data_IF_320415314879
#
_entry.id   IF_320415314879
#
_cell.length_a   1.000
_cell.length_b   1.000
_cell.length_c   1.000
_cell.angle_alpha   90.00
_cell.angle_beta   90.00
_cell.angle_gamma   90.00
#
_symmetry.space_group_name_H-M   'P 1'
#
loop_
_entity.id
_entity.type
_entity.pdbx_description
1 polymer ?
#
# COMPACT_ATOMS: atom_id res chain seq x y z
N UNK A 1 -25.15 -26.12 8.26
CA UNK A 1 -23.48 -25.59 8.29
C UNK A 1 -23.57 -24.14 9.31
N UNK A 2 -22.48 -24.28 10.43
CA UNK A 2 -22.27 -23.13 11.28
C UNK A 2 -21.44 -22.09 10.24
N UNK A 3 -22.26 -20.93 10.59
CA UNK A 3 -21.40 -20.20 9.86
C UNK A 3 -20.43 -19.72 10.34
N UNK A 4 -19.63 -19.12 9.05
CA UNK A 4 -17.88 -18.98 9.30
C UNK A 4 -17.42 -18.00 10.01
N UNK A 5 -16.72 -17.73 11.30
CA UNK A 5 -16.11 -16.61 11.85
C UNK A 5 -15.11 -16.37 11.66
N UNK A 6 -14.48 -15.29 11.11
CA UNK A 6 -12.98 -14.43 11.17
C UNK A 6 -12.70 -14.09 12.16
N UNK A 7 -11.58 -13.32 12.37
CA UNK A 7 -10.84 -12.49 13.38
C UNK A 7 -9.94 -11.58 12.48
N UNK A 8 -10.21 -10.11 12.00
CA UNK A 8 -8.91 -9.70 11.53
C UNK A 8 -8.54 -8.47 11.82
N UNK A 9 -7.13 -8.87 12.35
CA UNK A 9 -6.19 -8.31 13.42
C UNK A 9 -5.56 -6.74 12.71
N UNK A 10 -5.42 -5.78 12.90
CA UNK A 10 -4.70 -4.49 12.04
C UNK A 10 -3.78 -4.34 13.46
N UNK A 11 -2.60 -4.13 12.82
CA UNK A 11 -1.73 -2.95 13.73
C UNK A 11 -1.80 -1.26 13.56
N UNK A 12 -0.92 -0.67 13.68
CA UNK A 12 -0.77 0.75 13.22
C UNK A 12 -0.89 1.00 11.58
N UNK A 13 -1.10 -0.23 10.73
CA UNK A 13 -1.12 -0.38 9.57
C UNK A 13 -1.22 0.83 8.49
N UNK A 14 -0.82 0.51 7.46
CA UNK A 14 -0.69 1.38 6.30
C UNK A 14 -2.31 1.88 5.76
N UNK A 15 -2.96 2.95 4.92
CA UNK A 15 -3.75 3.26 4.87
C UNK A 15 -4.37 2.66 3.61
N UNK A 16 -3.50 1.87 2.56
CA UNK A 16 -3.81 0.60 1.87
C UNK A 16 -4.04 -0.82 2.50
N UNK A 17 -3.61 -1.20 3.52
CA UNK A 17 -4.27 -2.02 4.73
C UNK A 17 -5.29 -2.07 4.94
N UNK A 18 -5.49 -0.84 5.34
CA UNK A 18 -6.61 -0.77 6.43
C UNK A 18 -7.91 -0.23 5.21
N UNK A 19 -7.62 0.26 3.86
CA UNK A 19 -8.49 0.29 3.21
C UNK A 19 -9.15 -1.39 2.86
N UNK A 20 -7.91 -2.14 2.47
CA UNK A 20 -8.01 -3.80 2.13
C UNK A 20 -8.76 -4.29 2.77
N UNK A 21 -8.81 -4.44 4.54
CA UNK A 21 -9.53 -5.21 5.63
C UNK A 21 -10.47 -4.36 5.30
N UNK A 22 -10.92 -3.14 5.05
CA UNK A 22 -12.27 -2.77 5.18
C UNK A 22 -13.10 -3.33 3.98
N UNK A 23 -12.87 -3.31 2.98
CA UNK A 23 -13.11 -3.84 1.75
C UNK A 23 -13.21 -5.37 1.72
N UNK A 24 -12.27 -6.51 2.14
CA UNK A 24 -12.31 -7.71 2.17
C UNK A 24 -13.32 -7.71 3.93
N UNK A 25 -13.71 -7.29 4.56
CA UNK A 25 -14.81 -7.50 6.10
C UNK A 25 -16.09 -7.24 5.31
N UNK A 26 -16.29 -6.12 4.54
CA UNK A 26 -17.87 -6.23 3.78
C UNK A 26 -18.06 -7.37 2.52
N UNK A 27 -17.03 -7.80 2.03
CA UNK A 27 -16.94 -8.94 1.03
C UNK A 27 -17.22 -9.70 1.99
N UNK A 28 -16.36 -10.15 2.63
CA UNK A 28 -16.82 -11.89 3.50
C UNK A 28 -17.94 -11.61 4.37
N UNK A 29 -18.65 -10.14 4.95
CA UNK A 29 -20.24 -10.25 5.14
C UNK A 29 -21.07 -10.38 4.11
N UNK A 30 -21.01 -9.88 3.33
CA UNK A 30 -22.10 -10.41 1.80
C UNK A 30 -22.28 -11.50 1.90
N UNK A 31 -20.91 -12.47 2.43
CA UNK A 31 -20.79 -13.60 1.85
C UNK A 31 -21.47 -14.55 3.10
N UNK A 32 -22.04 -13.72 3.90
CA UNK A 32 -22.90 -14.85 5.22
C UNK A 32 -21.51 -15.19 6.27
N UNK A 33 -20.22 -14.54 6.28
CA UNK A 33 -19.11 -14.45 7.27
C UNK A 33 -19.38 -13.72 8.15
N UNK A 34 -19.10 -13.97 9.54
CA UNK A 34 -19.40 -13.51 10.47
C UNK A 34 -17.74 -12.89 11.18
N UNK A 35 -18.15 -11.77 10.63
CA UNK A 35 -16.23 -10.67 10.91
C UNK A 35 -16.18 -10.05 11.80
N UNK A 36 -15.30 -10.13 12.49
CA UNK A 36 -14.26 -9.14 14.01
C UNK A 36 -13.50 -8.53 13.23
N UNK A 37 -13.57 -7.49 13.28
CA UNK A 37 -12.42 -6.22 12.78
C UNK A 37 -11.60 -5.93 14.56
N UNK A 38 -9.94 -6.24 14.82
CA UNK A 38 -9.22 -6.02 16.11
C UNK A 38 -8.64 -4.99 15.63
N UNK A 39 -8.67 -4.05 15.41
CA UNK A 39 -7.76 -2.41 15.48
C UNK A 39 -7.62 -1.24 16.26
N UNK A 40 -6.56 -0.71 16.56
CA UNK A 40 -6.63 0.56 16.94
C UNK A 40 -7.98 1.93 16.44
N UNK A 41 -8.55 2.24 17.36
CA UNK A 41 -9.82 2.62 17.85
C UNK A 41 -9.91 3.70 16.42
N UNK A 42 -8.68 4.66 16.18
CA UNK A 42 -8.68 5.42 15.16
C UNK A 42 -9.16 5.21 14.08
N UNK A 43 -8.54 3.83 13.90
CA UNK A 43 -9.01 3.12 12.53
C UNK A 43 -10.22 2.98 12.08
N UNK A 44 -11.20 2.65 13.23
CA UNK A 44 -12.56 2.75 12.40
C UNK A 44 -13.31 4.07 12.01
N UNK A 45 -12.41 5.18 13.03
CA UNK A 45 -13.63 6.49 12.78
C UNK A 45 -12.86 6.98 11.17
N UNK A 46 -12.31 6.31 10.56
CA UNK A 46 -11.49 6.55 9.34
C UNK A 46 -12.17 5.88 8.25
N UNK A 47 -12.19 4.51 8.65
CA UNK A 47 -12.46 3.32 7.68
C UNK A 47 -13.86 2.63 7.57
N UNK A 48 -14.43 3.06 9.09
CA UNK A 48 -15.72 2.67 9.07
C UNK A 48 -16.00 1.14 8.87
N UNK A 49 -15.52 0.18 9.65
CA UNK A 49 -15.67 -1.07 9.64
C UNK A 49 -16.92 -1.71 10.25
N UNK A 50 -17.12 -0.70 11.10
CA UNK A 50 -18.92 -1.31 11.61
C UNK A 50 -19.86 -0.85 10.60
N UNK A 51 -19.76 0.33 9.29
CA UNK A 51 -20.41 0.54 8.62
C UNK A 51 -20.32 -0.80 6.97
N UNK A 52 -19.05 -1.25 7.20
CA UNK A 52 -19.18 -2.56 6.11
C UNK A 52 -19.48 -4.21 7.10
N UNK A 53 -20.18 -3.64 8.27
CA UNK A 53 -21.01 -5.18 8.52
C UNK A 53 -20.31 -5.84 9.35
N UNK A 54 -18.90 -5.60 10.02
CA UNK A 54 -18.38 -5.61 10.98
C UNK A 54 -18.18 -5.60 12.21
N UNK A 55 -18.35 -6.62 13.13
CA UNK A 55 -17.91 -6.59 14.51
C UNK A 55 -16.60 -5.63 14.55
N UNK A 56 -16.69 -4.32 15.46
CA UNK A 56 -15.47 -3.84 15.52
C UNK A 56 -15.03 -4.49 17.52
N UNK A 57 -13.72 -4.50 17.45
CA UNK A 57 -13.04 -4.35 18.69
C UNK A 57 -11.88 -3.70 18.50
N UNK A 58 -11.86 -2.59 19.42
CA UNK A 58 -10.65 -1.52 19.68
C UNK A 58 -9.77 -2.05 20.21
N UNK A 59 -8.29 -2.35 20.13
CA UNK A 59 -7.19 -2.83 20.52
C UNK A 59 -6.56 -1.53 21.10
N UNK A 60 -6.21 -1.69 22.16
CA UNK A 60 -5.30 -0.73 23.14
C UNK A 60 -4.12 -0.46 22.32
N UNK A 61 -3.05 0.31 22.74
CA UNK A 61 -1.95 1.58 21.93
C UNK A 61 -1.01 0.24 22.07
N UNK A 62 -0.02 0.68 20.70
CA UNK A 62 1.05 -0.24 20.49
C UNK A 62 1.85 -0.24 21.94
N UNK A 63 2.53 -1.71 22.53
CA UNK A 63 3.08 -1.85 23.43
C UNK A 63 2.24 -2.46 24.42
N UNK A 64 0.98 -2.17 24.48
CA UNK A 64 0.36 -2.41 26.04
C UNK A 64 -0.13 -3.91 26.00
N UNK A 65 0.99 -4.75 27.23
CA UNK A 65 0.34 -6.43 26.78
C UNK A 65 -1.28 -6.40 27.32
N UNK A 66 -2.15 -5.74 27.57
CA UNK A 66 -3.64 -5.87 27.39
C UNK A 66 -4.11 -5.58 25.91
N UNK A 67 -3.39 -5.60 25.52
CA UNK A 67 -3.49 -6.04 23.85
C UNK A 67 -3.54 -7.42 23.36
N UNK A 68 -2.71 -8.06 23.78
CA UNK A 68 -2.57 -9.63 23.30
C UNK A 68 -3.69 -10.10 23.83
N UNK A 69 -3.98 -10.10 25.26
CA UNK A 69 -5.11 -10.01 26.65
C UNK A 69 -7.02 -9.87 25.58
N UNK A 70 -7.06 -9.05 25.03
CA UNK A 70 -8.17 -8.47 24.30
C UNK A 70 -8.20 -9.00 23.21
N UNK A 71 -7.16 -9.06 22.62
CA UNK A 71 -7.11 -10.21 21.17
C UNK A 71 -7.22 -11.55 21.44
N UNK A 72 -6.79 -12.11 22.43
CA UNK A 72 -7.20 -13.28 22.87
C UNK A 72 -8.74 -13.85 23.03
N UNK A 73 -9.32 -12.72 23.77
CA UNK A 73 -10.70 -13.12 23.95
C UNK A 73 -11.48 -12.48 22.67
N UNK A 74 -11.41 -11.96 21.95
CA UNK A 74 -11.89 -12.11 20.59
C UNK A 74 -11.73 -13.14 19.97
N UNK A 75 -10.41 -13.62 20.05
CA UNK A 75 -9.94 -15.04 18.89
C UNK A 75 -11.19 -16.29 19.68
N UNK A 76 -11.78 -15.93 20.84
CA UNK A 76 -12.15 -17.23 21.26
C UNK A 76 -13.67 -17.21 20.38
N UNK A 77 -13.40 -18.59 20.00
CA UNK A 77 -14.34 -19.55 18.92
C UNK A 77 -14.52 -19.16 17.19
N UNK A 78 -13.29 -18.03 17.41
CA UNK A 78 -12.89 -17.56 15.70
C UNK A 78 -12.57 -19.62 15.23
N UNK A 79 -12.74 -19.21 14.03
CA UNK A 79 -12.81 -20.58 12.88
C UNK A 79 -11.08 -20.38 12.03
N UNK A 80 -10.93 -18.57 11.58
CA UNK A 80 -9.78 -18.47 11.62
C UNK A 80 -9.36 -17.00 12.10
N UNK A 81 -8.02 -16.92 12.39
CA UNK A 81 -7.84 -15.50 12.48
C UNK A 81 -6.80 -15.32 11.47
N UNK A 82 -7.12 -13.73 10.76
CA UNK A 82 -5.75 -13.29 9.90
C UNK A 82 -6.00 -11.82 9.96
N UNK A 83 -4.07 -11.79 9.93
CA UNK A 83 -3.62 -10.35 10.76
C UNK A 83 -2.60 -9.98 9.27
N UNK A 84 -3.20 -8.98 9.31
CA UNK A 84 -2.22 -7.73 8.50
C UNK A 84 -1.25 -6.95 8.70
N UNK A 85 0.32 -7.47 8.48
CA UNK A 85 1.06 -6.85 8.55
C UNK A 85 1.97 -7.60 9.70
N UNK A 86 3.20 -7.87 9.71
CA UNK A 86 4.15 -7.50 10.83
C UNK A 86 3.86 -7.82 12.09
N UNK A 87 3.23 -6.64 12.78
CA UNK A 87 2.88 -5.93 14.05
C UNK A 87 2.04 -6.75 14.43
N UNK A 88 0.79 -6.75 13.74
CA UNK A 88 -0.70 -7.82 13.39
C UNK A 88 -0.47 -8.87 13.95
N UNK A 89 0.40 -9.84 12.98
CA UNK A 89 0.95 -11.02 12.89
C UNK A 89 1.77 -11.77 14.69
N UNK A 90 2.63 -10.92 14.82
CA UNK A 90 3.22 -10.96 16.45
C UNK A 90 2.06 -11.29 17.26
N UNK A 91 1.25 -10.10 17.24
CA UNK A 91 0.17 -10.26 18.12
C UNK A 91 -0.85 -11.26 18.27
N UNK A 92 -1.24 -11.68 16.61
CA UNK A 92 -2.17 -12.60 16.94
C UNK A 92 -1.25 -13.80 17.29
N UNK A 93 -0.19 -14.28 16.98
CA UNK A 93 0.85 -15.35 17.05
C UNK A 93 0.76 -15.86 18.45
N UNK A 94 0.84 -14.39 19.74
CA UNK A 94 1.00 -14.75 20.77
C UNK A 94 -0.21 -14.86 21.70
N UNK A 95 -1.09 -14.36 20.77
CA UNK A 95 -2.85 -14.49 21.50
C UNK A 95 -3.43 -15.84 21.21
N UNK A 96 -3.00 -16.65 19.90
CA UNK A 96 -3.04 -17.66 19.74
C UNK A 96 -2.22 -18.96 20.45
N UNK A 97 -1.11 -18.76 21.00
CA UNK A 97 -0.10 -19.27 21.92
C UNK A 97 -0.70 -19.53 23.14
N UNK A 98 -1.32 -19.21 24.00
CA UNK A 98 -1.85 -19.26 24.93
C UNK A 98 -2.88 -20.40 25.21
N UNK A 99 -3.55 -20.56 24.54
CA UNK A 99 -4.47 -21.75 24.03
C UNK A 99 -4.74 -23.05 24.55
N UNK A 100 -4.87 -23.31 25.85
CA UNK A 100 -4.38 -24.82 26.05
C UNK A 100 -5.25 -25.80 25.41
N UNK A 101 -4.80 -27.12 24.33
CA UNK A 101 -5.66 -28.24 24.70
C UNK A 101 -6.38 -28.10 23.35
N UNK A 102 -6.78 -28.51 22.16
CA UNK A 102 -7.87 -28.41 21.04
C UNK A 102 -7.06 -27.98 19.67
N UNK A 103 -7.94 -28.31 18.49
CA UNK A 103 -7.25 -27.68 17.44
C UNK A 103 -7.09 -26.39 17.43
N UNK A 104 -5.69 -25.87 17.15
CA UNK A 104 -5.32 -24.70 17.55
C UNK A 104 -6.38 -24.09 15.89
N UNK A 105 -6.63 -22.35 16.52
CA UNK A 105 -6.76 -22.04 15.07
C UNK A 105 -6.28 -21.55 14.28
N UNK A 106 -6.80 -21.80 13.17
CA UNK A 106 -5.49 -21.15 12.01
C UNK A 106 -5.10 -19.93 11.60
N UNK A 107 -3.66 -19.53 11.83
CA UNK A 107 -3.53 -18.09 11.63
C UNK A 107 -3.40 -17.88 10.03
N UNK A 108 -3.30 -17.13 9.29
CA UNK A 108 -3.44 -16.40 8.29
C UNK A 108 -2.56 -15.10 8.46
N UNK A 109 -1.64 -15.04 7.58
CA UNK A 109 -1.03 -13.57 7.98
C UNK A 109 -0.73 -13.28 6.50
N UNK A 110 -1.40 -11.95 6.24
CA UNK A 110 -1.03 -11.05 4.85
C UNK A 110 0.32 -10.10 5.24
N UNK A 111 1.35 -10.39 4.29
CA UNK A 111 2.49 -9.57 3.86
C UNK A 111 2.19 -8.68 3.15
N UNK A 112 1.88 -7.35 3.10
CA UNK A 112 1.50 -6.10 2.38
C UNK A 112 3.21 -5.14 1.84
N UNK A 113 3.68 -5.29 2.89
CA UNK A 113 5.30 -4.41 3.07
C UNK A 113 6.46 -5.11 3.60
N UNK A 114 7.63 -4.61 3.38
CA UNK A 114 8.80 -4.54 3.84
C UNK A 114 9.00 -3.83 4.90
N UNK A 115 8.96 -4.48 6.08
CA UNK A 115 9.13 -4.01 7.27
C UNK A 115 11.03 -3.57 6.99
N UNK A 116 11.43 -2.30 7.35
CA UNK A 116 12.58 -2.04 7.66
C UNK A 116 12.94 -1.52 8.87
N UNK A 117 14.50 -1.88 8.95
CA UNK A 117 15.03 -1.86 10.11
C UNK A 117 16.67 -1.29 9.98
N UNK A 118 16.95 -0.24 10.48
CA UNK A 118 18.24 0.85 10.41
C UNK A 118 19.22 0.54 11.64
N UNK A 119 20.38 -0.02 11.28
CA UNK A 119 21.26 -0.85 12.34
C UNK A 119 21.41 -2.63 12.41
N UNK A 120 22.38 -2.81 12.59
CA UNK A 120 22.49 -4.59 12.49
C UNK A 120 21.46 -5.73 13.57
N UNK A 121 21.34 -4.59 14.88
CA UNK A 121 20.44 -5.27 16.03
C UNK A 121 19.31 -5.35 15.25
N UNK A 122 18.51 -4.26 15.33
CA UNK A 122 17.05 -3.75 14.97
C UNK A 122 17.22 -4.92 13.60
N UNK A 123 17.86 -5.09 13.12
CA UNK A 123 17.54 -5.71 11.34
C UNK A 123 17.55 -7.66 11.90
N UNK A 124 18.25 -7.75 13.31
CA UNK A 124 18.17 -9.34 13.90
C UNK A 124 17.39 -9.64 14.47
N UNK A 125 16.31 -8.20 15.12
CA UNK A 125 15.18 -8.75 16.09
C UNK A 125 14.04 -8.52 15.06
N UNK A 126 14.20 -7.78 13.80
CA UNK A 126 12.85 -8.36 12.98
C UNK A 126 12.94 -9.30 11.82
N UNK A 127 14.27 -9.98 11.89
CA UNK A 127 14.50 -11.05 10.76
C UNK A 127 13.91 -12.07 11.89
N UNK A 128 14.28 -12.33 13.20
CA UNK A 128 13.85 -13.14 14.42
C UNK A 128 11.86 -13.16 14.73
N UNK A 129 11.41 -11.88 14.20
CA UNK A 129 9.72 -11.79 14.45
C UNK A 129 9.21 -12.38 13.41
N UNK A 130 9.80 -12.01 12.10
CA UNK A 130 9.35 -12.69 10.61
C UNK A 130 9.11 -13.84 10.97
N UNK A 131 10.48 -14.71 10.94
CA UNK A 131 10.93 -16.24 11.24
C UNK A 131 9.41 -16.33 12.14
N UNK A 132 9.30 -15.68 13.29
CA UNK A 132 8.56 -16.60 14.47
C UNK A 132 6.71 -16.44 13.83
N UNK A 133 6.59 -15.54 13.37
CA UNK A 133 5.34 -14.76 12.75
C UNK A 133 4.73 -16.05 11.38
N UNK A 134 5.78 -16.48 10.40
CA UNK A 134 5.31 -17.14 9.62
C UNK A 134 5.75 -18.87 9.79
N UNK A 135 6.67 -19.03 10.81
CA UNK A 135 6.39 -20.52 11.04
C UNK A 135 5.31 -20.72 12.39
N UNK A 136 4.42 -19.47 13.25
CA UNK A 136 3.37 -19.38 13.63
C UNK A 136 1.91 -19.62 12.65
N UNK A 137 1.91 -18.82 11.54
CA UNK A 137 1.43 -18.48 10.40
C UNK A 137 1.24 -20.37 10.08
N UNK A 138 -0.46 -20.58 9.48
CA UNK A 138 -0.93 -21.98 9.05
C UNK A 138 -0.55 -21.60 7.12
N UNK A 139 -1.05 -20.04 7.00
CA UNK A 139 -0.36 -19.52 5.52
C UNK A 139 -0.37 -18.40 5.53
N UNK A 140 0.79 -17.98 4.73
CA UNK A 140 1.35 -16.65 4.84
C UNK A 140 0.86 -15.98 3.24
N UNK A 141 -0.27 -15.10 3.41
CA UNK A 141 -0.74 -14.23 1.66
C UNK A 141 0.73 -13.35 1.57
N UNK A 142 1.22 -13.09 0.35
CA UNK A 142 1.81 -12.16 0.11
C UNK A 142 1.27 -11.41 -1.01
N UNK A 143 1.51 -9.80 -0.89
CA UNK A 143 0.91 -9.06 -2.39
C UNK A 143 2.11 -9.08 -3.54
N UNK A 144 3.22 -9.55 -3.50
CA UNK A 144 3.97 -9.60 -4.61
C UNK A 144 4.56 -11.01 -4.34
N UNK A 145 5.34 -11.28 -5.55
CA UNK A 145 6.32 -12.75 -5.67
C UNK A 145 7.49 -12.87 -5.00
N UNK A 146 8.23 -10.92 -4.96
CA UNK A 146 9.14 -10.86 -3.74
C UNK A 146 9.10 -10.92 -2.28
N UNK A 147 7.73 -10.73 -2.06
CA UNK A 147 7.17 -11.61 -0.93
C UNK A 147 6.96 -12.97 -0.31
N UNK A 148 6.62 -13.67 -1.09
CA UNK A 148 6.22 -14.47 -1.25
C UNK A 148 7.55 -15.41 -1.06
N UNK A 149 8.75 -14.98 -1.63
CA UNK A 149 10.04 -15.66 -1.70
C UNK A 149 10.45 -15.05 -0.44
N UNK A 150 10.38 -13.92 0.33
CA UNK A 150 10.77 -13.53 1.39
C UNK A 150 10.10 -14.30 2.63
N UNK A 151 8.83 -14.42 2.27
CA UNK A 151 8.05 -15.77 3.51
C UNK A 151 8.72 -17.29 3.41
N UNK A 152 9.26 -17.41 2.24
CA UNK A 152 9.70 -18.98 2.15
C UNK A 152 10.93 -19.23 2.55
N UNK A 153 12.16 -18.08 2.40
CA UNK A 153 13.51 -17.39 3.49
C UNK A 153 13.52 -17.65 4.72
N UNK A 154 12.14 -17.53 5.20
CA UNK A 154 11.90 -16.80 6.57
C UNK A 154 11.48 -18.38 7.31
N UNK A 155 10.81 -19.30 6.26
CA UNK A 155 10.64 -20.55 6.67
C UNK A 155 8.96 -20.65 7.11
N UNK A 156 8.39 -20.11 6.14
CA UNK A 156 7.10 -20.21 6.14
C UNK A 156 6.75 -21.49 5.33
N UNK A 157 5.60 -22.59 5.96
CA UNK A 157 5.10 -23.85 5.19
C UNK A 157 4.44 -23.66 3.97
N UNK A 158 3.59 -22.60 3.90
CA UNK A 158 2.46 -21.94 2.98
C UNK A 158 2.80 -21.38 2.62
N UNK A 159 3.28 -20.22 1.34
CA UNK A 159 3.30 -18.93 1.26
C UNK A 159 2.94 -18.59 -0.25
N UNK A 160 1.30 -18.33 -0.72
CA UNK A 160 0.60 -17.74 -1.75
C UNK A 160 0.95 -16.43 -1.93
N UNK A 161 0.78 -16.21 -3.23
CA UNK A 161 0.87 -14.85 -3.78
C UNK A 161 -0.56 -14.59 -3.98
N UNK A 162 -1.65 -13.46 -3.32
CA UNK A 162 -2.10 -12.47 -2.93
C UNK A 162 -2.44 -11.22 -3.32
N UNK A 163 -2.40 -10.73 -4.29
CA UNK A 163 -2.45 -9.63 -5.04
C UNK A 163 -3.42 -8.78 -4.22
N UNK A 164 -3.32 -7.58 -3.79
CA UNK A 164 -4.34 -6.78 -2.86
C UNK A 164 -4.48 -5.35 -4.07
N UNK A 165 -5.64 -5.57 -4.57
CA UNK A 165 -5.96 -4.74 -5.27
C UNK A 165 -7.22 -3.72 -4.29
N UNK A 166 -6.47 -2.07 -4.43
CA UNK A 166 -7.17 -1.18 -3.13
C UNK A 166 -8.30 -0.76 -4.35
N UNK A 167 -9.56 -0.77 -3.52
CA UNK A 167 -10.75 0.73 -4.67
C UNK A 167 -10.35 1.28 -5.07
N UNK A 168 -11.05 1.70 -6.53
CA UNK A 168 -10.52 3.08 -6.74
C UNK A 168 -11.59 4.37 -5.27
N UNK A 169 -10.71 5.76 -5.80
CA UNK A 169 -10.99 6.42 -5.61
C UNK A 169 -12.90 6.47 -5.56
N UNK A 170 -13.36 6.73 -4.43
CA UNK A 170 -15.02 6.98 -3.95
C UNK A 170 -14.92 8.00 -5.19
N UNK A 171 -15.96 7.62 -6.56
CA UNK A 171 -16.79 8.68 -6.78
C UNK A 171 -16.22 8.79 -8.38
N UNK A 172 -16.95 9.37 -8.86
CA UNK A 172 -16.53 9.59 -10.68
C UNK A 172 -15.55 11.28 -10.34
N UNK A 173 -14.42 10.76 -10.93
CA UNK A 173 -13.08 11.44 -11.11
C UNK A 173 -13.85 12.38 -11.92
N UNK A 174 -14.45 13.94 -11.44
CA UNK A 174 -14.35 14.66 -12.22
C UNK A 174 -13.24 15.53 -13.20
N UNK A 175 -13.09 15.33 -14.14
CA UNK A 175 -12.13 15.64 -15.04
C UNK A 175 -12.06 16.87 -15.49
N UNK A 176 -12.14 17.36 -14.32
CA UNK A 176 -12.09 19.09 -14.51
C UNK A 176 -10.90 19.63 -14.54
N UNK A 177 -9.60 19.17 -15.91
CA UNK A 177 -8.55 19.36 -15.86
C UNK A 177 -7.99 20.81 -15.29
N UNK A 178 -8.55 21.80 -15.88
CA UNK A 178 -8.24 23.06 -16.05
C UNK A 178 -8.37 23.48 -14.78
N UNK A 179 -9.15 23.12 -14.06
CA UNK A 179 -9.72 23.73 -12.46
C UNK A 179 -8.58 22.93 -11.55
N UNK A 180 -8.09 21.94 -11.28
CA UNK A 180 -6.82 21.43 -10.42
C UNK A 180 -5.83 22.12 -11.25
N UNK A 181 -5.98 21.84 -12.18
CA UNK A 181 -4.57 22.69 -12.71
C UNK A 181 -4.08 24.37 -12.66
N UNK A 182 -5.32 24.95 -12.26
CA UNK A 182 -5.07 26.35 -12.48
C UNK A 182 -4.79 26.63 -10.90
N UNK A 183 -5.70 25.43 -10.04
CA UNK A 183 -5.37 25.43 -8.50
C UNK A 183 -3.75 25.50 -8.12
N UNK A 184 -3.19 24.41 -8.50
CA UNK A 184 -1.51 23.84 -8.40
C UNK A 184 -1.24 25.15 -9.30
N UNK A 185 -1.41 26.03 -10.04
CA UNK A 185 -0.47 26.95 -11.02
C UNK A 185 0.03 26.48 -12.07
N UNK A 186 -0.46 25.46 -12.38
CA UNK A 186 -0.20 24.59 -13.85
C UNK A 186 -0.90 24.60 -15.20
N UNK A 187 -1.14 25.59 -15.33
CA UNK A 187 -2.14 26.08 -16.53
C UNK A 187 -1.31 25.96 -18.08
N UNK A 188 -0.26 26.38 -18.02
CA UNK A 188 0.93 26.65 -19.27
C UNK A 188 2.03 25.67 -19.19
N UNK A 189 1.63 24.85 -17.97
CA UNK A 189 3.30 24.16 -17.77
C UNK A 189 3.22 22.72 -17.08
N UNK A 190 4.19 22.15 -17.68
CA UNK A 190 3.66 20.63 -17.69
C UNK A 190 3.67 20.05 -15.52
N UNK A 191 2.65 19.37 -15.64
CA UNK A 191 2.44 18.83 -14.28
C UNK A 191 2.87 17.44 -13.98
N UNK A 192 3.73 17.57 -13.06
CA UNK A 192 4.71 16.03 -12.56
C UNK A 192 3.68 15.99 -11.40
N UNK A 193 3.43 14.79 -11.24
CA UNK A 193 2.75 14.69 -9.73
C UNK A 193 3.63 13.46 -8.65
N UNK A 194 3.68 13.36 -7.70
CA UNK A 194 4.03 12.30 -6.42
C UNK A 194 3.12 12.82 -5.47
N UNK A 195 3.29 11.21 -4.76
CA UNK A 195 2.07 11.20 -3.69
C UNK A 195 1.92 10.23 -2.72
N UNK A 196 2.52 10.60 -1.47
CA UNK A 196 2.84 9.17 -0.47
C UNK A 196 3.18 10.50 1.22
N UNK A 197 3.71 9.61 1.91
CA UNK A 197 4.22 10.20 3.36
C UNK A 197 5.34 10.39 3.24
N UNK A 198 5.88 11.25 3.19
CA UNK A 198 6.92 12.27 3.36
C UNK A 198 7.70 12.01 4.49
N UNK A 199 8.51 10.67 4.12
CA UNK A 199 9.63 10.13 5.00
C UNK A 199 10.53 9.02 4.32
N UNK A 200 11.69 8.70 5.11
CA UNK A 200 12.86 8.46 4.36
C UNK A 200 12.56 7.12 3.70
N UNK A 201 13.42 7.04 2.63
CA UNK A 201 13.16 5.45 1.57
C UNK A 201 11.83 5.73 0.65
N UNK A 202 10.87 6.85 0.70
CA UNK A 202 10.15 7.18 -0.14
C UNK A 202 11.11 8.08 -1.11
N UNK A 203 11.58 8.29 -1.49
CA UNK A 203 12.67 8.44 -2.50
C UNK A 203 12.78 10.42 -2.80
N UNK A 204 12.09 11.07 -1.75
CA UNK A 204 11.85 12.31 -2.68
C UNK A 204 13.17 12.99 -2.46
N UNK A 205 14.27 12.83 -1.75
CA UNK A 205 15.04 13.40 -1.54
C UNK A 205 15.60 12.87 -3.51
N UNK A 206 15.67 12.30 -3.67
CA UNK A 206 16.53 11.66 -5.40
C UNK A 206 15.31 12.06 -6.35
N UNK A 207 13.98 12.34 -5.97
CA UNK A 207 13.96 13.01 -6.90
C UNK A 207 13.97 14.66 -6.65
N UNK A 208 14.34 15.07 -6.12
CA UNK A 208 14.23 16.90 -6.01
C UNK A 208 15.87 17.08 -6.54
N UNK A 209 16.59 15.98 -6.48
CA UNK A 209 17.85 15.96 -7.27
C UNK A 209 17.90 15.75 -8.11
N UNK A 210 16.51 14.69 -9.01
CA UNK A 210 16.50 14.94 -10.49
C UNK A 210 15.60 16.21 -11.14
N UNK A 211 14.89 16.89 -9.79
CA UNK A 211 14.29 18.26 -10.22
C UNK A 211 14.97 19.15 -10.65
N UNK A 212 16.27 19.09 -10.38
CA UNK A 212 17.07 20.46 -10.75
C UNK A 212 17.73 20.47 -12.01
N UNK A 213 17.51 19.13 -12.81
CA UNK A 213 17.98 19.54 -14.07
C UNK A 213 16.26 20.01 -15.11
N UNK A 214 15.29 20.39 -14.19
CA UNK A 214 13.95 20.61 -14.40
C UNK A 214 14.06 21.64 -14.70
N UNK A 215 14.98 22.74 -14.18
CA UNK A 215 14.58 23.98 -13.75
C UNK A 215 14.72 24.53 -15.32
N UNK A 216 15.84 24.02 -15.97
CA UNK A 216 15.98 24.86 -17.39
C UNK A 216 15.29 24.29 -18.78
N UNK A 217 14.14 23.21 -18.49
CA UNK A 217 13.37 23.21 -19.41
C UNK A 217 12.05 24.43 -19.56
N UNK A 218 11.87 24.61 -20.84
CA UNK A 218 10.76 25.12 -21.47
C UNK A 218 9.68 25.07 -22.48
N UNK A 219 8.14 24.53 -21.68
CA UNK A 219 7.90 25.27 -20.78
C UNK A 219 8.64 24.26 -19.27
N UNK A 220 9.01 25.53 -18.06
CA UNK A 220 9.74 24.54 -17.15
C UNK A 220 8.35 23.49 -16.52
N UNK A 221 8.46 22.46 -15.72
CA UNK A 221 7.71 21.99 -15.13
C UNK A 221 7.59 22.06 -14.04
N UNK A 222 6.52 21.94 -13.34
CA UNK A 222 5.91 22.09 -12.12
C UNK A 222 5.91 20.65 -11.35
N UNK A 223 7.19 20.02 -10.29
CA UNK A 223 6.39 18.87 -9.65
C UNK A 223 5.70 19.42 -8.13
N UNK A 224 4.66 18.69 -8.12
CA UNK A 224 3.57 18.58 -7.05
C UNK A 224 3.28 17.22 -6.44
N UNK A 225 4.01 17.67 -4.96
CA UNK A 225 4.19 16.13 -3.74
C UNK A 225 2.51 16.41 -3.11
N UNK A 226 2.09 15.47 -3.20
CA UNK A 226 0.90 15.26 -2.35
C UNK A 226 1.12 14.54 -0.80
N UNK A 227 1.27 14.86 0.39
CA UNK A 227 1.40 14.03 1.68
C UNK A 227 1.82 14.84 2.81
N UNK A 228 2.12 14.41 4.12
CA UNK A 228 2.70 14.83 5.05
C UNK A 228 3.89 13.48 5.22
N UNK A 229 5.10 13.87 6.82
CA UNK A 229 5.68 13.50 6.82
C UNK A 229 7.03 13.65 7.47
N UNK A 230 7.42 13.30 8.57
CA UNK A 230 9.11 14.00 9.22
C UNK A 230 10.37 14.32 8.11
N UNK A 231 9.64 14.07 6.94
CA UNK A 231 11.03 14.92 6.05
C UNK A 231 10.85 16.23 5.93
N UNK A 232 9.08 16.83 5.83
CA UNK A 232 8.44 17.83 4.97
C UNK A 232 9.30 18.94 5.30
N UNK A 233 9.95 19.71 6.90
CA UNK A 233 10.87 20.80 6.47
C UNK A 233 11.94 20.69 6.06
N UNK A 234 12.88 19.67 6.20
CA UNK A 234 13.74 19.20 5.52
C UNK A 234 13.41 19.53 3.80
N UNK A 235 12.67 18.98 3.28
CA UNK A 235 12.27 19.05 1.62
C UNK A 235 11.79 20.38 1.51
N UNK A 236 11.10 20.64 1.95
CA UNK A 236 10.71 22.09 1.74
C UNK A 236 12.30 23.23 1.76
N UNK A 237 12.66 23.43 3.33
CA UNK A 237 14.19 23.59 3.64
C UNK A 237 15.27 23.91 2.06
N UNK A 238 15.21 22.59 1.60
CA UNK A 238 15.97 22.27 0.24
C UNK A 238 15.66 22.59 -0.99
N UNK A 239 14.18 22.71 -0.96
CA UNK A 239 12.89 23.36 -2.34
C UNK A 239 13.57 24.97 -2.06
N UNK A 240 13.38 25.25 -1.36
CA UNK A 240 13.68 27.10 -0.96
C UNK A 240 15.14 27.53 -1.57
N UNK A 241 16.18 26.63 -0.67
CA UNK A 241 17.70 26.59 -0.89
C UNK A 241 17.87 26.49 -2.44
N UNK A 242 17.59 25.98 -2.94
CA UNK A 242 18.16 25.36 -4.65
C UNK A 242 17.04 25.98 -5.72
N UNK A 243 15.88 26.66 -5.16
CA UNK A 243 15.17 27.28 -6.07
C UNK A 243 14.40 26.16 -7.15
N UNK A 244 13.86 25.68 -6.52
CA UNK A 244 12.89 24.26 -7.25
C UNK A 244 11.72 24.37 -7.16
N UNK A 245 11.80 23.59 -8.88
CA UNK A 245 10.06 24.10 -9.64
C UNK A 245 9.06 22.82 -9.02
N UNK A 246 9.15 22.89 -7.05
CA UNK A 246 8.30 21.46 -6.70
C UNK A 246 7.53 22.45 -5.45
N UNK A 247 6.64 22.06 -5.02
CA UNK A 247 5.77 22.53 -4.36
C UNK A 247 5.20 21.36 -3.42
N UNK A 248 5.50 21.29 -1.94
CA UNK A 248 4.39 20.43 -1.06
C UNK A 248 2.99 21.00 -0.45
N UNK A 249 2.27 20.31 -1.24
CA UNK A 249 0.80 20.81 -0.73
C UNK A 249 -0.06 19.98 0.42
N UNK A 250 0.61 19.06 1.17
CA UNK A 250 0.11 18.59 2.28
C UNK A 250 -0.51 17.19 2.13
N UNK A 251 -1.27 16.88 3.06
CA UNK A 251 -2.31 16.10 2.42
C UNK A 251 -3.69 16.24 1.85
N UNK A 252 -4.00 15.38 1.16
CA UNK A 252 -5.18 16.14 0.39
C UNK A 252 -5.88 14.45 0.13
N UNK A 253 -7.45 15.14 0.28
CA UNK A 253 -8.63 13.65 -0.33
C UNK A 253 -8.93 13.82 -1.71
N UNK A 254 -8.54 14.93 -2.34
CA UNK A 254 -9.05 15.10 -3.98
C UNK A 254 -7.41 14.28 -4.95
N UNK A 255 -6.61 13.21 -4.24
CA UNK A 255 -5.82 12.87 -4.98
C UNK A 255 -5.62 12.14 -6.47
N UNK A 256 -7.34 11.62 -6.35
CA UNK A 256 -7.33 11.14 -8.15
C UNK A 256 -7.60 12.21 -9.16
N UNK A 257 -8.22 13.31 -8.37
CA UNK A 257 -8.61 14.57 -9.41
C UNK A 257 -7.44 15.03 -9.36
N UNK A 258 -6.31 15.23 -8.71
CA UNK A 258 -4.97 15.85 -8.76
C UNK A 258 -4.03 15.16 -9.82
N UNK A 259 -4.27 13.88 -9.80
CA UNK A 259 -3.62 12.71 -10.38
C UNK A 259 -3.46 12.81 -11.70
N UNK A 260 -5.29 12.78 -11.95
CA UNK A 260 -5.95 13.05 -13.74
C UNK A 260 -5.75 14.24 -14.04
N UNK A 261 -5.21 15.35 -13.38
CA UNK A 261 -5.07 16.26 -14.18
C UNK A 261 -3.42 16.48 -14.20
N UNK A 262 -2.42 15.22 -13.86
CA UNK A 262 -1.30 15.18 -14.55
C UNK A 262 -0.64 15.01 -15.71
N UNK A 263 0.45 15.71 -16.10
CA UNK A 263 1.14 14.84 -17.77
C UNK A 263 1.97 13.48 -16.99
N UNK A 264 2.58 13.50 -15.65
CA UNK A 264 3.39 12.17 -15.01
C UNK A 264 3.35 12.15 -13.90
N UNK A 265 3.21 10.84 -13.36
CA UNK A 265 2.93 10.43 -12.39
C UNK A 265 4.62 9.88 -11.76
N UNK A 266 5.11 10.36 -10.60
CA UNK A 266 6.31 9.67 -10.38
C UNK A 266 6.54 8.94 -9.05
N UNK A 267 6.66 7.33 -8.85
CA UNK A 267 7.04 7.38 -7.67
C UNK A 267 8.55 6.68 -7.53
N UNK A 268 9.22 7.36 -6.68
CA UNK A 268 10.63 7.29 -6.47
C UNK A 268 10.94 6.66 -5.34
N UNK A 269 10.11 5.67 -4.75
CA UNK A 269 10.14 4.56 -3.76
C UNK A 269 11.18 3.40 -3.50
N UNK A 270 11.86 3.21 -2.52
CA UNK A 270 13.32 2.59 -2.35
C UNK A 270 12.80 1.47 -2.50
N UNK A 271 11.48 0.80 -1.81
CA UNK A 271 10.74 -0.22 -1.92
C UNK A 271 9.32 0.07 -1.84
N UNK A 272 8.65 -1.03 -2.80
CA UNK A 272 6.82 -0.71 -2.67
C UNK A 272 6.56 -2.24 -2.96
N UNK A 273 5.51 -2.66 -2.74
CA UNK A 273 4.79 -3.91 -2.72
C UNK A 273 3.57 -3.74 -3.80
N UNK A 274 2.50 -2.95 -3.17
CA UNK A 274 1.73 -2.58 -4.36
C UNK A 274 1.36 -1.16 -4.27
N UNK A 275 1.80 -0.76 -4.75
CA UNK A 275 2.04 1.31 -4.69
C UNK A 275 0.63 1.86 -5.17
N UNK A 276 -0.20 2.29 -4.32
CA UNK A 276 -1.58 2.71 -4.20
C UNK A 276 -1.39 3.93 -5.83
N UNK A 277 -0.09 4.72 -5.46
CA UNK A 277 0.12 6.15 -6.34
C UNK A 277 -0.14 5.13 -7.99
N UNK A 278 0.45 3.89 -7.69
CA UNK A 278 0.94 3.31 -9.65
C UNK A 278 -0.20 2.29 -9.77
N UNK A 279 -1.33 2.31 -8.85
CA UNK A 279 -2.41 1.99 -9.27
C UNK A 279 -3.45 2.42 -9.80
N UNK A 280 -3.22 4.05 -9.33
CA UNK A 280 -4.35 4.64 -9.42
C UNK A 280 -3.92 5.41 -10.90
N UNK A 281 -2.42 5.66 -10.63
CA UNK A 281 -2.27 6.41 -12.45
C UNK A 281 -2.46 5.85 -13.53
N UNK A 282 -2.25 4.76 -13.13
CA UNK A 282 -2.38 3.52 -14.23
C UNK A 282 -3.82 3.34 -14.56
N UNK A 283 -4.55 3.20 -13.74
CA UNK A 283 -5.99 3.37 -14.07
C UNK A 283 -6.61 4.68 -14.48
N UNK A 284 -5.81 5.46 -14.35
CA UNK A 284 -6.70 7.08 -15.04
C UNK A 284 -5.67 7.08 -16.05
N UNK A 285 -4.77 6.13 -16.55
CA UNK A 285 -3.99 6.89 -17.67
C UNK A 285 -3.35 7.85 -17.60
N UNK A 286 -2.68 7.80 -16.66
CA UNK A 286 -1.76 9.02 -16.03
C UNK A 286 -0.40 8.36 -16.58
N UNK A 287 0.98 8.58 -17.69
CA UNK A 287 1.67 8.22 -17.35
C UNK A 287 2.47 7.98 -16.28
N UNK A 288 3.54 6.97 -15.82
CA UNK A 288 4.17 6.61 -14.80
C UNK A 288 5.62 6.24 -15.01
N UNK A 289 6.22 7.18 -13.93
CA UNK A 289 8.15 6.76 -13.87
C UNK A 289 8.05 6.29 -12.20
N UNK A 290 8.27 4.91 -12.44
CA UNK A 290 8.59 4.37 -10.93
C UNK A 290 9.96 3.68 -11.02
N UNK A 291 10.34 3.32 -10.09
CA UNK A 291 11.35 2.76 -9.55
C UNK A 291 11.27 1.33 -9.62
N UNK A 292 12.50 0.39 -10.03
CA UNK A 292 11.92 -0.82 -10.42
C UNK A 292 12.58 -1.57 -9.05
N UNK A 293 12.05 -1.58 -7.93
CA UNK A 293 11.84 -1.78 -6.89
C UNK A 293 11.05 -2.62 -6.15
N UNK A 294 10.77 -4.01 -5.51
CA UNK A 294 10.16 -4.76 -4.80
C UNK A 294 8.55 -5.38 -5.97
N UNK A 295 7.74 -5.21 -5.89
CA UNK A 295 6.67 -5.52 -6.46
C UNK A 295 6.11 -4.71 -7.38
N UNK A 296 6.91 -3.52 -7.97
CA UNK A 296 6.78 -2.21 -8.75
C UNK A 296 6.89 -2.94 -10.11
N UNK A 297 8.05 -4.03 -10.90
CA UNK A 297 7.65 -4.00 -11.97
C UNK A 297 6.50 -5.11 -12.31
N UNK A 298 5.78 -6.24 -11.13
CA UNK A 298 5.29 -7.06 -11.15
C UNK A 298 3.66 -5.89 -11.59
N UNK A 299 3.54 -5.29 -10.76
CA UNK A 299 2.66 -4.15 -10.32
C UNK A 299 1.94 -3.45 -11.96
N UNK A 300 3.19 -3.24 -12.71
CA UNK A 300 3.19 -2.07 -13.86
C UNK A 300 3.24 -3.06 -15.03
N UNK A 301 4.27 -4.09 -15.12
CA UNK A 301 4.56 -4.66 -16.60
C UNK A 301 5.53 -3.60 -16.96
N UNK A 302 4.88 -3.79 -17.95
CA UNK A 302 5.35 -2.91 -19.59
C UNK A 302 4.20 -1.05 -19.52
N UNK A 303 3.75 -0.84 -18.72
CA UNK A 303 3.01 0.23 -18.46
C UNK A 303 3.55 1.22 -18.10
N UNK A 304 4.91 1.67 -18.03
CA UNK A 304 5.47 2.12 -16.97
C UNK A 304 6.88 2.48 -17.40
N UNK A 305 7.70 3.86 -16.97
CA UNK A 305 8.99 3.90 -17.26
C UNK A 305 9.58 3.66 -15.67
N UNK A 306 11.04 2.87 -16.01
CA UNK A 306 11.35 1.69 -14.87
C UNK A 306 12.60 2.47 -15.04
N UNK A 307 13.29 3.07 -13.85
CA UNK A 307 14.00 3.33 -13.18
C UNK A 307 15.00 2.91 -11.72
N UNK A 308 16.29 2.81 -12.08
CA UNK A 308 17.07 2.18 -10.88
C UNK A 308 16.94 3.12 -9.20
N UNK A 309 16.59 2.69 -8.39
CA UNK A 309 16.37 3.43 -7.13
C UNK A 309 17.86 3.73 -6.90
N UNK A 310 17.62 5.35 -6.48
CA UNK A 310 18.84 6.01 -6.39
C UNK A 310 19.44 6.94 -7.45
N UNK A 311 19.12 6.36 -8.56
CA UNK A 311 19.78 7.25 -9.85
C UNK A 311 18.60 8.23 -9.90
N UNK A 312 19.01 9.99 -9.64
CA UNK A 312 18.71 10.59 -10.10
C UNK A 312 18.58 11.33 -11.35
N UNK A 313 19.48 10.45 -12.08
CA UNK A 313 19.96 11.13 -13.76
C UNK A 313 19.05 10.24 -14.20
N UNK A 314 18.99 8.95 -13.80
CA UNK A 314 18.11 7.90 -15.28
C UNK A 314 16.68 8.74 -14.85
N UNK A 315 16.04 9.39 -13.39
CA UNK A 315 14.43 9.41 -12.78
C UNK A 315 14.48 10.78 -13.91
N UNK A 316 15.59 11.87 -13.95
CA UNK A 316 15.29 12.91 -14.87
C UNK A 316 15.42 12.64 -16.33
N UNK A 317 16.10 11.76 -17.10
CA UNK A 317 16.08 11.77 -18.42
C UNK A 317 14.49 10.83 -18.81
N UNK A 318 13.81 10.29 -17.60
CA UNK A 318 12.45 9.19 -17.91
C UNK A 318 11.69 10.24 -18.09
N UNK A 319 11.80 10.83 -17.03
CA UNK A 319 10.85 12.81 -16.97
C UNK A 319 10.52 12.94 -18.47
N UNK A 320 11.51 13.72 -18.07
CA UNK A 320 12.02 14.50 -19.74
C UNK A 320 11.66 13.65 -21.43
N UNK A 321 11.77 12.68 -21.03
CA UNK A 321 11.18 12.07 -21.95
C UNK A 321 10.34 11.51 -22.47
N UNK A 322 9.07 11.48 -21.45
CA UNK A 322 8.24 11.25 -21.91
C UNK A 322 7.08 12.82 -21.78
N UNK A 323 7.97 14.04 -21.23
CA UNK A 323 7.48 15.38 -21.53
C UNK A 323 7.69 15.62 -23.25
N UNK A 324 8.91 15.18 -23.58
CA UNK A 324 8.61 15.87 -25.00
C UNK A 324 8.79 14.87 -26.25
N UNK A 325 7.98 13.55 -25.60
CA UNK A 325 7.26 12.55 -26.43
C UNK A 325 5.84 12.48 -26.05
N UNK A 326 4.86 13.05 -26.62
CA UNK A 326 3.29 12.87 -26.05
C UNK A 326 2.66 11.48 -26.93
N UNK A 327 3.20 11.02 -28.09
CA UNK A 327 2.96 9.79 -28.43
C UNK A 327 3.35 8.63 -27.38
N UNK A 328 4.68 8.79 -27.15
CA UNK A 328 5.05 7.78 -25.71
C UNK A 328 3.83 7.71 -24.91
N UNK A 329 3.47 9.24 -24.45
CA UNK A 329 2.66 9.30 -23.13
C UNK A 329 1.39 8.66 -22.97
N UNK A 330 1.19 8.82 -24.19
CA UNK A 330 -0.11 7.99 -24.85
C UNK A 330 -0.79 6.61 -24.86
N UNK A 331 0.82 6.40 -25.44
CA UNK A 331 0.83 4.42 -25.40
C UNK A 331 0.79 4.43 -24.09
N UNK A 332 1.96 4.94 -23.04
CA UNK A 332 1.47 4.44 -21.58
C UNK A 332 0.32 4.36 -20.82
N UNK A 333 -0.18 5.73 -21.26
CA UNK A 333 -1.61 5.68 -20.96
C UNK A 333 -2.68 4.91 -21.35
N UNK A 334 -2.49 4.10 -22.28
CA UNK A 334 -3.51 3.04 -22.64
C UNK A 334 -3.23 2.27 -22.31
N UNK A 335 -1.76 1.64 -22.05
CA UNK A 335 -0.86 0.57 -21.84
C UNK A 335 -1.64 0.44 -20.35
N UNK A 336 -1.51 1.61 -19.23
CA UNK A 336 -1.53 1.45 -17.85
C UNK A 336 -3.17 1.08 -18.00
N UNK A 337 -4.45 1.38 -18.72
CA UNK A 337 -5.27 1.34 -18.16
C UNK A 337 -5.77 -0.27 -18.32
N UNK A 338 -4.86 -0.59 -19.49
CA UNK A 338 -4.59 -2.31 -19.92
C UNK A 338 -4.46 -3.45 -19.29
N UNK A 339 -3.27 -2.91 -18.37
CA UNK A 339 -2.79 -3.41 -17.21
C UNK A 339 -3.47 -3.12 -16.14
N UNK A 340 -4.22 -2.11 -15.81
CA UNK A 340 -4.87 -2.07 -14.41
C UNK A 340 -6.11 -3.10 -14.31
N UNK A 341 -6.60 -3.28 -16.01
CA UNK A 341 -7.64 -4.15 -16.08
C UNK A 341 -7.49 -6.00 -16.06
N UNK A 342 -6.35 -6.07 -15.46
CA UNK A 342 -5.94 -7.71 -15.60
C UNK A 342 -5.58 -7.68 -13.84
N UNK A 343 -5.60 -6.69 -13.48
CA UNK A 343 -5.41 -7.32 -11.40
C UNK A 343 -6.99 -7.45 -10.95
N UNK A 344 -6.53 -8.46 -9.91
CA UNK A 344 -8.38 -9.29 -9.21
C UNK A 344 -9.05 -8.12 -8.87
N UNK A 345 -10.42 -8.05 -8.75
CA UNK A 345 -11.41 -7.43 -8.43
C UNK A 345 -11.62 -7.42 -7.17
N UNK A 346 -12.06 -6.27 -6.37
CA UNK A 346 -11.96 -7.05 -4.87
C UNK A 346 -12.92 -7.72 -4.26
N UNK A 347 -14.29 -8.48 -5.49
CA UNK A 347 -14.69 -9.51 -5.03
C UNK A 347 -13.77 -10.82 -5.71
N UNK A 348 -13.08 -10.74 -6.62
CA UNK A 348 -11.86 -12.06 -6.53
C UNK A 348 -11.14 -11.82 -5.59
N UNK A 349 -10.86 -10.63 -4.89
CA UNK A 349 -10.30 -11.02 -3.94
C UNK A 349 -10.22 -11.64 -2.83
N UNK A 350 -11.60 -10.87 -2.73
CA UNK A 350 -12.74 -11.79 -1.02
C UNK A 350 -13.01 -13.28 -1.79
N UNK A 351 -13.26 -13.80 -2.57
CA UNK A 351 -13.56 -15.32 -2.98
C UNK A 351 -12.35 -15.51 -2.82
N UNK A 352 -10.61 -15.37 -3.19
CA UNK A 352 -9.93 -16.15 -3.09
C UNK A 352 -9.51 -16.05 -1.19
N UNK A 353 -9.47 -14.85 -0.80
CA UNK A 353 -8.91 -14.97 0.49
C UNK A 353 -10.48 -15.97 1.52
N UNK A 354 -11.58 -15.93 0.94
CA UNK A 354 -12.16 -17.15 1.41
C UNK A 354 -12.07 -18.22 1.14
N UNK A 355 -11.80 -18.58 -0.23
CA UNK A 355 -11.13 -20.13 -0.61
C UNK A 355 -10.37 -20.78 0.25
N UNK A 356 -9.13 -19.74 0.85
CA UNK A 356 -8.35 -20.17 1.52
C UNK A 356 -8.68 -20.44 3.00
N UNK A 357 -9.76 -19.92 3.55
CA UNK A 357 -10.06 -20.04 4.90
C UNK A 357 -11.22 -21.21 5.09
N UNK A 358 -12.07 -21.30 3.77
CA UNK A 358 -12.56 -23.05 3.66
C UNK A 358 -11.54 -24.13 3.58
N UNK A 359 -10.64 -24.14 2.66
CA UNK A 359 -9.59 -24.94 2.90
C UNK A 359 -8.66 -25.11 4.10
N UNK A 360 -8.96 -23.88 5.16
CA UNK A 360 -8.36 -24.18 6.64
C UNK A 360 -9.28 -24.98 7.90
N UNK A 361 -10.74 -24.48 7.72
CA UNK A 361 -11.77 -25.17 8.23
C UNK A 361 -12.45 -26.85 7.29
N UNK A 362 -11.40 -27.30 6.36
CA UNK A 362 -12.10 -28.22 6.16
C UNK A 362 -13.70 -28.04 5.08
N UNK A 363 -13.94 -27.06 4.72
CA UNK A 363 -15.28 -26.39 4.24
C UNK A 363 -15.21 -27.26 2.34
#
# INVERSE_FOLDING_TARGET
MTQLRTVQVLGGGSAGSSAHVRSLASGLVARGVRVTVCAPAELDRVYDYLGAGAHFVPLPRLGDPATVAALRNACIGADVVHAHGLEASVRAALALAGGGGGDRTPLVTTWDCRNQAHGAARGGVLRLLERRTVRAATVVLATSSELVDRARRRGARDARLAPVTVPPARGPVCLHDGKARAELGAVDRPLLMAVGALERGRGYRTLLDAARSWRELDPQPLLVIAGEGRERAALQRRIVAEGLPVRLIGRREDVAELLAAADVAVLPSRWEARSLLAQEALRLGVPLVATAVGGVPELVGDAAELVPYGDAEALARAVRGLLDDVERRMDLAAAGRVQAGTWPTEDETVAHVLSVYDELVGR
#
